data_IF_349743071564
#
_entry.id   IF_349743071564
#
_cell.length_a   1.000
_cell.length_b   1.000
_cell.length_c   1.000
_cell.angle_alpha   90.00
_cell.angle_beta   90.00
_cell.angle_gamma   90.00
#
_symmetry.space_group_name_H-M   'P 1'
#
loop_
_entity.id
_entity.type
_entity.pdbx_description
1 polymer ?
#
# COMPACT_ATOMS: atom_id res chain seq x y z
N UNK A 1 -3.81 -19.10 -9.92
CA UNK A 1 -2.42 -18.63 -9.86
C UNK A 1 -2.67 -17.28 -10.20
N UNK A 2 -1.63 -16.47 -9.28
CA UNK A 2 -1.85 -14.92 -10.30
C UNK A 2 -0.58 -14.31 -10.87
N UNK A 3 0.01 -13.65 -11.46
CA UNK A 3 1.05 -12.97 -12.14
C UNK A 3 1.35 -11.82 -10.97
N UNK A 4 2.79 -11.84 -10.64
CA UNK A 4 3.19 -10.63 -9.81
C UNK A 4 4.41 -10.32 -10.21
N UNK A 5 4.28 -9.13 -10.30
CA UNK A 5 5.43 -8.47 -11.53
C UNK A 5 6.41 -8.01 -9.98
N UNK A 6 7.52 -8.79 -10.66
CA UNK A 6 8.99 -8.44 -9.90
C UNK A 6 9.10 -7.03 -9.43
N UNK A 7 9.22 -5.73 -9.98
CA UNK A 7 9.09 -4.88 -9.27
C UNK A 7 8.45 -4.37 -8.43
N UNK A 8 7.06 -5.22 -8.02
CA UNK A 8 6.52 -4.91 -6.84
C UNK A 8 7.15 -5.23 -5.37
N UNK A 9 8.31 -6.84 -5.57
CA UNK A 9 9.40 -7.03 -4.40
C UNK A 9 10.41 -5.96 -4.91
N UNK A 10 10.47 -5.37 -5.73
CA UNK A 10 12.01 -4.66 -5.76
C UNK A 10 11.44 -3.09 -4.93
N UNK A 11 10.62 -2.79 -5.39
CA UNK A 11 10.28 -1.06 -5.92
C UNK A 11 9.40 -0.66 -4.65
N UNK A 12 8.54 -1.59 -4.50
CA UNK A 12 7.31 -1.83 -3.66
C UNK A 12 7.73 -2.25 -2.30
N UNK A 13 8.87 -3.15 -1.99
CA UNK A 13 9.55 -3.93 -0.67
C UNK A 13 8.29 -4.70 -0.13
N UNK A 14 7.13 -6.01 -1.02
CA UNK A 14 7.05 -6.85 -1.04
C UNK A 14 8.06 -7.75 -0.87
N UNK A 15 7.54 -9.16 0.42
CA UNK A 15 7.26 -10.67 0.32
C UNK A 15 6.31 -11.01 0.50
N UNK A 16 6.64 -12.59 -0.11
CA UNK A 16 5.37 -13.59 0.52
C UNK A 16 6.28 -14.11 2.00
N UNK A 17 4.67 -14.46 2.29
CA UNK A 17 3.49 -14.00 3.08
C UNK A 17 3.35 -12.27 2.84
N UNK A 18 2.46 -11.92 1.94
CA UNK A 18 1.89 -10.40 2.39
C UNK A 18 1.74 -9.78 3.80
N UNK A 19 2.21 -8.80 4.39
CA UNK A 19 1.37 -7.99 5.68
C UNK A 19 -0.16 -7.97 5.82
N UNK A 20 -0.67 -8.31 7.15
CA UNK A 20 -1.99 -8.11 7.45
C UNK A 20 -2.77 -6.93 7.15
N UNK A 21 -1.67 -5.47 6.70
CA UNK A 21 -2.54 -4.42 6.79
C UNK A 21 -2.51 -3.86 5.12
N UNK A 22 -1.45 -4.85 4.48
CA UNK A 22 -1.91 -4.63 3.07
C UNK A 22 -3.22 -5.33 2.87
N UNK A 23 -3.10 -6.36 3.12
CA UNK A 23 -4.70 -7.58 2.91
C UNK A 23 -5.76 -6.55 3.02
N UNK A 24 -6.03 -6.01 4.48
CA UNK A 24 -6.93 -5.11 4.81
C UNK A 24 -6.61 -4.09 3.86
N UNK A 25 -5.90 -3.20 3.94
CA UNK A 25 -5.89 -2.21 2.52
C UNK A 25 -6.89 -2.73 1.22
N UNK A 26 -6.17 -3.57 0.43
CA UNK A 26 -6.87 -4.43 -0.58
C UNK A 26 -8.51 -4.81 -0.71
N UNK A 27 -8.57 -5.31 1.09
CA UNK A 27 -10.34 -5.77 0.82
C UNK A 27 -11.19 -4.64 1.33
N UNK A 28 -10.36 -3.77 1.79
CA UNK A 28 -11.55 -2.32 1.80
C UNK A 28 -12.04 -1.34 0.32
N UNK A 29 -10.86 -1.63 -0.16
CA UNK A 29 -10.98 -0.95 -1.55
C UNK A 29 -11.06 -2.08 -2.33
N UNK A 30 -11.77 -3.54 -2.26
CA UNK A 30 -12.31 -4.59 -3.16
C UNK A 30 -11.27 -4.78 -4.35
N UNK A 31 -9.96 -4.55 -4.22
CA UNK A 31 -9.24 -4.38 -5.19
C UNK A 31 -7.65 -5.69 -5.41
N UNK A 32 -7.75 -6.29 -6.46
CA UNK A 32 -6.65 -6.97 -6.06
C UNK A 32 -5.45 -6.89 -6.32
N UNK A 33 -4.16 -7.49 -5.30
CA UNK A 33 -3.28 -6.75 -5.70
C UNK A 33 -2.79 -6.45 -7.33
N UNK A 34 -2.45 -7.40 -7.83
CA UNK A 34 -2.37 -7.06 -9.58
C UNK A 34 -2.99 -6.42 -10.36
N UNK A 35 -4.02 -5.74 -9.88
CA UNK A 35 -4.72 -4.35 -10.21
C UNK A 35 -4.28 -3.11 -9.81
N UNK A 36 -3.07 -3.02 -8.84
CA UNK A 36 -2.83 -2.13 -8.02
C UNK A 36 -1.75 -2.02 -8.77
N UNK A 37 -0.79 -0.60 -9.25
CA UNK A 37 0.07 -0.09 -9.29
C UNK A 37 1.26 -0.51 -8.77
N UNK A 38 2.64 -0.02 -9.04
CA UNK A 38 3.68 -0.52 -7.77
C UNK A 38 3.96 0.96 -7.25
N UNK A 39 4.02 2.03 -7.49
CA UNK A 39 3.34 3.38 -6.60
C UNK A 39 2.37 2.89 -5.49
N UNK A 40 1.00 2.87 -5.61
CA UNK A 40 0.00 2.38 -4.83
C UNK A 40 0.47 1.24 -3.54
N UNK A 41 1.00 0.32 -3.99
CA UNK A 41 1.76 -1.17 -3.21
C UNK A 41 3.08 -0.11 -2.41
N UNK A 42 3.88 0.88 -3.12
CA UNK A 42 4.71 1.24 -1.93
C UNK A 42 4.41 2.28 -0.94
N UNK A 43 3.26 3.39 -1.14
CA UNK A 43 2.69 3.92 -0.67
C UNK A 43 2.11 3.14 0.88
N UNK A 44 1.58 1.93 0.51
CA UNK A 44 0.89 0.91 1.59
C UNK A 44 2.02 0.82 2.34
N UNK A 45 2.96 -0.19 1.73
CA UNK A 45 4.31 -0.81 2.42
C UNK A 45 4.85 0.60 3.50
N UNK A 46 5.28 1.26 2.30
CA UNK A 46 6.01 2.53 3.03
C UNK A 46 5.03 3.17 4.39
N UNK A 47 3.53 3.58 4.25
CA UNK A 47 2.92 3.84 5.89
C UNK A 47 2.81 2.73 6.46
N UNK A 48 2.81 1.47 6.13
CA UNK A 48 2.68 0.29 7.33
C UNK A 48 4.32 0.44 7.96
N UNK A 49 5.45 0.16 7.03
CA UNK A 49 6.80 0.56 7.66
C UNK A 49 6.96 1.44 8.74
N UNK A 50 6.84 2.52 7.99
CA UNK A 50 6.73 3.91 8.92
C UNK A 50 5.89 4.11 10.19
N UNK A 51 4.71 3.62 10.36
CA UNK A 51 3.93 3.33 11.64
C UNK A 51 4.97 2.25 12.46
N UNK A 52 5.00 1.34 12.26
CA UNK A 52 5.45 0.64 12.84
C UNK A 52 6.93 0.95 13.63
N UNK A 53 8.02 1.99 12.37
CA UNK A 53 9.16 2.53 12.93
C UNK A 53 8.66 3.49 14.34
N UNK A 54 7.38 4.02 14.13
CA UNK A 54 7.02 5.03 15.73
C UNK A 54 6.35 3.88 16.63
N UNK A 55 6.33 2.60 16.56
CA UNK A 55 5.94 1.79 17.72
C UNK A 55 4.25 1.75 17.75
N UNK A 56 4.07 1.75 16.75
CA UNK A 56 2.46 2.28 16.55
C UNK A 56 2.20 0.97 15.27
N UNK A 57 1.08 0.43 15.96
CA UNK A 57 0.18 -0.27 14.71
C UNK A 57 -0.39 0.61 13.56
N UNK A 58 -0.35 -0.08 12.22
CA UNK A 58 -0.82 0.56 11.02
C UNK A 58 -2.08 0.61 10.86
N UNK A 59 -2.52 1.86 10.95
CA UNK A 59 -4.17 2.25 10.87
C UNK A 59 -4.73 2.25 9.01
N UNK A 60 -6.32 1.73 8.87
CA UNK A 60 -6.44 2.01 8.00
C UNK A 60 -7.19 3.26 7.73
N UNK A 61 -8.12 3.65 8.50
CA UNK A 61 -8.65 5.22 8.28
C UNK A 61 -7.52 6.48 8.27
N UNK A 62 -5.91 5.70 9.26
CA UNK A 62 -4.80 7.11 9.06
C UNK A 62 -4.02 7.09 7.93
N UNK A 63 -4.36 5.52 7.07
CA UNK A 63 -3.87 5.62 5.55
C UNK A 63 -4.74 6.48 4.49
N UNK A 64 -6.53 6.30 4.94
CA UNK A 64 -7.25 7.05 4.06
C UNK A 64 -7.01 8.17 4.15
N UNK A 65 -6.96 8.79 5.05
CA UNK A 65 -6.65 10.54 5.66
C UNK A 65 -5.38 10.62 4.44
N UNK A 66 -4.26 10.43 4.56
CA UNK A 66 -3.38 11.05 3.80
C UNK A 66 -3.66 10.63 1.96
N UNK A 67 -4.51 9.34 1.89
CA UNK A 67 -4.26 8.76 0.50
C UNK A 67 -5.72 8.48 -0.15
N UNK A 68 -5.95 8.94 -1.62
CA UNK A 68 -7.19 8.71 -2.10
C UNK A 68 -6.71 7.48 -2.96
N UNK A 69 -7.97 6.78 -3.60
CA UNK A 69 -8.22 5.50 -4.17
C UNK A 69 -8.55 6.44 -5.49
N UNK A 70 -7.37 5.92 -6.21
CA UNK A 70 -7.57 6.74 -7.89
C UNK A 70 -7.83 5.65 -8.64
N UNK A 71 -8.17 6.06 -9.97
CA UNK A 71 -7.99 5.03 -11.43
C UNK A 71 -6.48 6.05 -11.72
N UNK A 72 -5.58 5.17 -11.87
CA UNK A 72 -4.11 5.35 -13.41
C UNK A 72 -3.94 4.84 -14.48
N UNK A 73 -5.12 5.24 -15.57
CA UNK A 73 -5.24 4.63 -16.69
C UNK A 73 -5.50 2.96 -16.34
N UNK A 74 -5.03 1.95 -16.69
CA UNK A 74 -6.03 0.70 -16.69
C UNK A 74 -5.45 0.01 -15.27
N UNK A 75 -4.90 0.79 -14.41
CA UNK A 75 -4.41 0.87 -13.06
C UNK A 75 -5.13 1.21 -11.74
N UNK A 76 -5.06 0.45 -10.63
CA UNK A 76 -5.53 1.44 -9.31
C UNK A 76 -4.01 2.24 -8.65
N UNK A 77 -4.64 3.17 -7.81
CA UNK A 77 -3.25 3.55 -7.41
C UNK A 77 -3.88 4.36 -5.90
N UNK A 78 -2.82 4.84 -4.85
CA UNK A 78 -3.05 5.59 -4.12
C UNK A 78 -2.57 6.94 -3.99
N UNK A 79 -3.23 7.95 -4.89
CA UNK A 79 -3.07 9.20 -4.65
C UNK A 79 -2.81 10.03 -3.00
N UNK A 80 -1.79 10.90 -3.27
CA UNK A 80 -2.36 12.05 -2.23
C UNK A 80 -3.40 12.93 -2.12
N UNK A 81 -4.03 12.83 -1.36
CA UNK A 81 -4.97 14.35 -1.24
C UNK A 81 -4.27 15.65 -0.85
N UNK A 82 -4.88 16.28 -2.04
CA UNK A 82 -4.49 17.88 -1.95
C UNK A 82 -4.76 18.77 -0.88
N UNK A 83 -3.57 19.64 -0.68
CA UNK A 83 -3.27 19.81 0.35
C UNK A 83 -3.26 19.14 1.89
N UNK A 84 -3.22 17.92 2.06
CA UNK A 84 -2.43 16.77 2.80
C UNK A 84 -1.24 16.78 2.68
N UNK A 85 -0.66 17.13 4.07
CA UNK A 85 0.64 17.11 3.92
C UNK A 85 1.23 15.55 3.95
N UNK A 86 2.01 14.82 3.21
CA UNK A 86 2.05 13.73 3.26
C UNK A 86 3.44 12.52 3.81
N UNK A 87 2.98 12.04 4.97
CA UNK A 87 4.37 10.96 5.40
C UNK A 87 5.12 10.40 4.72
N UNK A 88 4.98 10.22 3.24
CA UNK A 88 6.35 9.85 2.38
C UNK A 88 7.06 11.17 1.67
N UNK A 89 8.23 11.29 2.18
CA UNK A 89 9.61 12.68 1.85
C UNK A 89 9.57 12.74 0.03
N UNK A 90 10.15 11.73 -0.42
CA UNK A 90 10.81 11.99 -1.72
C UNK A 90 10.19 10.27 -2.38
N UNK A 91 8.74 10.75 -3.65
CA UNK A 91 8.27 9.80 -4.12
C UNK A 91 9.08 10.15 -5.42
N UNK A 92 10.09 8.32 -6.18
CA UNK A 92 9.48 8.08 -7.26
C UNK A 92 8.56 8.96 -8.40
N UNK A 93 9.14 9.82 -8.89
CA UNK A 93 7.80 10.00 -10.16
C UNK A 93 7.81 8.78 -11.63
N UNK A 94 8.25 7.98 -11.66
CA UNK A 94 8.62 6.87 -12.72
C UNK A 94 9.23 6.02 -12.40
N UNK A 95 8.69 4.66 -13.19
CA UNK A 95 9.13 3.23 -13.06
C UNK A 95 8.78 2.70 -14.22
N UNK A 96 10.01 2.97 -15.07
CA UNK A 96 10.39 2.24 -16.38
C UNK A 96 9.98 0.67 -16.59
N UNK A 97 9.52 0.05 -17.49
CA UNK A 97 9.81 -1.28 -17.68
C UNK A 97 9.31 -1.69 -16.52
N UNK A 98 8.18 -1.44 -15.81
CA UNK A 98 7.90 -2.65 -14.32
C UNK A 98 7.14 -3.89 -14.63
N UNK A 99 5.80 -3.34 -15.90
CA UNK A 99 5.83 -4.78 -16.27
C UNK A 99 6.10 -6.00 -17.18
N UNK A 100 7.90 -5.52 -16.96
CA UNK A 100 8.26 -6.56 -18.35
C UNK A 100 9.00 -8.17 -17.25
N UNK A 101 8.55 -7.74 -16.33
CA UNK A 101 8.71 -9.13 -15.49
C UNK A 101 7.89 -9.77 -14.42
N UNK A 102 7.26 -10.76 -14.53
CA UNK A 102 6.32 -11.19 -13.48
C UNK A 102 6.76 -12.53 -13.43
N UNK A 103 6.56 -13.68 -12.06
CA UNK A 103 6.72 -14.49 -11.71
C UNK A 103 4.89 -14.88 -11.17
N UNK A 104 4.67 -16.62 -11.17
CA UNK A 104 3.10 -16.96 -10.25
C UNK A 104 3.14 -17.00 -9.62
N UNK A 105 2.50 -16.56 -8.45
CA UNK A 105 2.22 -17.15 -7.13
C UNK A 105 0.82 -17.95 -7.33
N UNK A 106 0.95 -18.40 -6.20
CA UNK A 106 -0.23 -19.49 -6.00
C UNK A 106 -1.06 -18.91 -4.94
N UNK A 107 -2.80 -18.82 -5.43
CA UNK A 107 -3.43 -18.44 -4.95
C UNK A 107 -3.42 -18.30 -3.33
N UNK A 108 -3.24 -19.35 -2.78
CA UNK A 108 -3.14 -19.55 -1.33
C UNK A 108 -2.08 -19.08 -0.67
N UNK A 109 -0.95 -18.21 -1.76
CA UNK A 109 0.08 -17.27 -0.99
C UNK A 109 -1.05 -15.58 -0.86
N UNK A 110 -2.30 -15.72 -0.71
CA UNK A 110 -2.91 -14.61 -0.63
C UNK A 110 -4.13 -15.17 0.92
N UNK A 111 -3.70 -14.80 1.81
CA UNK A 111 -4.92 -15.17 2.89
C UNK A 111 -6.47 -15.33 2.88
N UNK A 112 -6.73 -14.73 1.90
CA UNK A 112 -8.30 -14.69 1.53
C UNK A 112 -8.23 -14.25 0.04
N UNK A 113 -9.39 -14.24 -0.16
CA UNK A 113 -10.10 -14.60 -1.56
C UNK A 113 -10.30 -13.28 -1.79
N UNK A 114 -9.59 -12.50 -2.49
CA UNK A 114 -9.23 -11.05 -3.15
C UNK A 114 -10.23 -11.01 -4.34
N UNK A 115 -11.40 -9.79 -4.16
CA UNK A 115 -12.31 -9.49 -5.01
C UNK A 115 -11.60 -8.82 -6.39
N UNK A 116 -11.98 -9.18 -7.47
CA UNK A 116 -11.58 -8.53 -8.64
C UNK A 116 -12.21 -7.53 -8.93
N UNK A 117 -11.78 -6.28 -8.84
CA UNK A 117 -13.06 -5.04 -8.84
C UNK A 117 -12.71 -4.90 -10.56
N UNK A 118 -13.88 -4.82 -11.26
CA UNK A 118 -14.48 -4.70 -12.86
C UNK A 118 -14.35 -2.78 -12.91
N UNK A 119 -14.09 -2.59 -14.03
CA UNK A 119 -14.08 -0.92 -14.42
C UNK A 119 -15.54 -0.22 -14.28
N UNK A 120 -16.83 -0.66 -13.86
CA UNK A 120 -18.01 -0.12 -14.27
C UNK A 120 -18.40 -0.12 -12.62
N UNK A 121 -17.72 -0.44 -11.33
CA UNK A 121 -17.89 -0.12 -10.38
C UNK A 121 -17.37 1.17 -9.44
N UNK A 122 -18.54 1.83 -9.28
CA UNK A 122 -18.32 3.34 -8.81
C UNK A 122 -17.51 3.18 -7.39
N UNK A 123 -16.77 4.13 -7.81
CA UNK A 123 -15.70 4.68 -6.96
C UNK A 123 -15.79 5.44 -5.92
N UNK A 124 -16.97 5.32 -4.86
CA UNK A 124 -16.99 6.18 -3.57
C UNK A 124 -16.63 5.72 -2.41
N UNK A 125 -15.08 6.34 -2.41
CA UNK A 125 -14.47 5.90 -1.01
C UNK A 125 -14.21 7.26 -0.13
N UNK A 126 -14.73 8.30 -0.94
CA UNK A 126 -14.70 9.56 -0.13
C UNK A 126 -14.63 9.82 1.28
N UNK A 127 -14.08 10.92 1.96
CA UNK A 127 -14.23 10.60 3.19
C UNK A 127 -15.11 11.73 3.39
N UNK A 128 -15.95 10.98 3.93
CA UNK A 128 -17.75 11.85 4.24
C UNK A 128 -17.50 12.65 5.60
N UNK A 129 -17.91 13.75 5.86
CA UNK A 129 -18.41 14.64 7.04
C UNK A 129 -17.79 13.90 8.31
N UNK A 130 -18.21 13.08 8.41
CA UNK A 130 -18.23 12.37 9.72
C UNK A 130 -16.54 10.76 10.01
N UNK A 131 -16.21 11.34 8.70
CA UNK A 131 -14.70 10.70 9.42
C UNK A 131 -13.71 10.62 10.15
N UNK A 132 -13.35 9.98 11.18
CA UNK A 132 -12.65 10.37 11.95
C UNK A 132 -11.55 8.95 11.79
N UNK A 133 -10.30 9.26 12.38
CA UNK A 133 -9.18 8.92 12.53
C UNK A 133 -8.00 9.13 13.59
N UNK A 134 -7.30 8.37 13.73
CA UNK A 134 -5.89 8.91 14.87
C UNK A 134 -4.86 10.12 14.50
N UNK A 135 -5.51 10.72 14.34
CA UNK A 135 -5.07 12.01 14.70
C UNK A 135 -3.35 12.56 14.99
N UNK A 136 -3.05 11.87 16.35
CA UNK A 136 -1.73 11.55 17.07
C UNK A 136 -1.03 11.07 16.36
N UNK A 137 -1.25 9.77 15.35
CA UNK A 137 -0.55 8.93 14.21
C UNK A 137 -0.59 9.63 13.01
N UNK A 138 -1.07 10.37 12.50
CA UNK A 138 -1.78 10.80 11.55
C UNK A 138 -0.06 11.99 11.73
N UNK A 139 -0.76 12.94 12.79
CA UNK A 139 0.88 13.95 13.45
C UNK A 139 2.44 13.30 13.60
N UNK A 140 2.48 12.09 13.86
CA UNK A 140 3.85 11.95 14.17
C UNK A 140 4.04 11.34 13.00
N UNK A 141 3.52 10.70 11.93
CA UNK A 141 3.87 10.43 10.64
C UNK A 141 4.34 11.24 9.56
N UNK A 142 3.58 12.45 9.54
CA UNK A 142 4.26 13.76 9.43
C UNK A 142 5.71 14.38 9.82
N UNK A 143 5.21 14.33 10.62
CA UNK A 143 7.05 14.97 11.87
C UNK A 143 8.15 14.42 11.77
N UNK A 144 7.77 12.66 11.28
CA UNK A 144 8.85 12.19 11.16
C UNK A 144 8.90 11.67 9.91
N UNK A 145 8.19 11.87 8.84
CA UNK A 145 8.26 11.91 6.91
C UNK A 145 9.61 11.22 6.88
N UNK A 146 9.40 10.27 6.11
CA UNK A 146 10.50 9.15 5.29
C UNK A 146 10.16 9.02 3.63
N UNK A 147 11.59 8.92 2.71
CA UNK A 147 11.44 8.45 1.63
C UNK A 147 11.34 7.14 1.44
N UNK A 148 10.34 6.81 0.11
CA UNK A 148 10.20 5.75 -0.13
C UNK A 148 10.53 5.09 -1.47
N UNK A 149 11.77 4.32 -0.16
CA UNK A 149 13.15 3.66 -0.85
C UNK A 149 13.21 2.18 -1.08
N UNK A 150 13.54 1.58 -1.75
CA UNK A 150 14.08 -0.25 -1.71
C UNK A 150 14.75 -0.22 -0.74
N UNK A 151 14.00 -1.42 -0.34
CA UNK A 151 15.06 -1.92 1.38
C UNK A 151 15.83 -2.99 1.09
N UNK A 152 17.33 -2.75 1.46
CA UNK A 152 18.00 -4.48 1.39
C UNK A 152 17.26 -5.57 1.72
N UNK A 153 17.38 -6.12 0.83
CA UNK A 153 16.95 -8.03 0.85
C UNK A 153 17.07 -8.31 2.96
N UNK A 154 18.02 -8.10 3.50
CA UNK A 154 18.28 -8.57 5.04
C UNK A 154 17.61 -7.84 5.73
N UNK A 155 16.75 -6.18 5.24
CA UNK A 155 16.08 -5.55 5.94
C UNK A 155 14.54 -6.09 6.19
N UNK A 156 14.19 -6.92 4.84
CA UNK A 156 12.99 -7.23 4.62
C UNK A 156 12.69 -8.25 5.23
N UNK A 157 13.72 -9.51 6.34
CA UNK A 157 13.30 -10.59 6.84
C UNK A 157 12.33 -10.06 8.02
N UNK A 158 12.32 -8.93 8.39
CA UNK A 158 10.95 -8.42 9.43
C UNK A 158 9.44 -9.23 9.28
N UNK A 159 9.07 -10.02 8.61
CA UNK A 159 7.66 -10.11 8.50
C UNK A 159 7.69 -11.40 9.22
N UNK A 160 8.42 -11.65 10.31
CA UNK A 160 8.19 -12.68 10.82
C UNK A 160 8.51 -12.53 12.54
N UNK A 161 8.47 -10.68 13.01
CA UNK A 161 7.86 -10.69 14.11
C UNK A 161 6.59 -10.70 14.69
N UNK A 162 6.51 -11.87 14.91
CA UNK A 162 4.67 -12.29 15.53
C UNK A 162 4.64 -11.49 16.58
N UNK A 163 3.79 -10.52 17.05
CA UNK A 163 2.71 -10.22 18.23
C UNK A 163 1.15 -9.98 18.00
N UNK A 164 1.31 -11.56 18.95
CA UNK A 164 -0.10 -11.80 18.97
C UNK A 164 -1.25 -10.35 19.51
#
# INVERSE_FOLDING_TARGET
MFPLYTRVCNFANYRVPFSKFLIRVLRYFQVHLCKVNPFGLSRINHFEISCRALDQRPDLDVFRHFYEFITAGDWYTFAHWKGIPSPSGDERSSLKNWKDSFFWLDDHCLPVEMVWRFKDQTMSFDLGEDFVFNKGLARALIDNKSPIRPLPEHLLLWGRVCFS
#
